data_IF_387839031630
#
_entry.id   IF_387839031630
#
_cell.length_a   1.000
_cell.length_b   1.000
_cell.length_c   1.000
_cell.angle_alpha   90.00
_cell.angle_beta   90.00
_cell.angle_gamma   90.00
#
_symmetry.space_group_name_H-M   'P 1'
#
loop_
_entity.id
_entity.type
_entity.pdbx_description
1 polymer ?
#
# COMPACT_ATOMS: atom_id res chain seq x y z
N UNK A 1 -16.96 24.31 25.10
CA UNK A 1 -16.82 24.06 24.05
C UNK A 1 -15.58 23.15 23.29
N UNK A 2 -15.19 21.81 24.55
CA UNK A 2 -14.41 20.72 24.44
C UNK A 2 -15.81 19.54 23.47
N UNK A 3 -17.02 19.90 23.79
CA UNK A 3 -17.84 18.49 22.98
C UNK A 3 -17.87 18.66 21.83
N UNK A 4 -18.00 19.82 21.06
CA UNK A 4 -18.27 19.95 19.68
C UNK A 4 -16.96 19.62 18.69
N UNK A 5 -15.89 19.87 19.01
CA UNK A 5 -14.60 19.51 18.86
C UNK A 5 -14.03 17.77 19.02
N UNK A 6 -14.39 17.19 20.42
CA UNK A 6 -14.15 15.56 20.20
C UNK A 6 -15.44 15.18 19.27
N UNK A 7 -16.63 15.79 19.63
CA UNK A 7 -17.53 14.79 18.14
C UNK A 7 -17.43 14.92 16.98
N UNK A 8 -16.28 15.88 16.44
CA UNK A 8 -16.16 15.87 15.38
C UNK A 8 -14.19 15.00 14.96
N UNK A 9 -14.50 15.19 16.23
CA UNK A 9 -12.68 14.09 16.65
C UNK A 9 -13.33 12.23 16.22
N UNK A 10 -14.31 11.81 17.09
CA UNK A 10 -14.96 10.85 17.35
C UNK A 10 -15.38 10.44 15.76
N UNK A 11 -16.21 11.45 14.83
CA UNK A 11 -16.68 10.82 13.54
C UNK A 11 -15.53 11.07 12.61
N UNK A 12 -14.26 11.49 12.40
CA UNK A 12 -13.18 11.39 11.73
C UNK A 12 -12.99 9.66 12.15
N UNK A 13 -12.45 9.28 13.88
CA UNK A 13 -11.56 8.55 13.98
C UNK A 13 -12.69 7.29 13.06
N UNK A 14 -14.17 7.54 13.25
CA UNK A 14 -15.23 6.52 12.68
C UNK A 14 -14.67 6.00 11.35
N UNK A 15 -14.68 7.10 10.00
CA UNK A 15 -13.87 7.38 8.91
C UNK A 15 -12.54 6.78 9.24
N UNK A 16 -11.93 6.67 9.66
CA UNK A 16 -10.62 5.94 9.41
C UNK A 16 -10.59 4.76 9.41
N UNK A 17 -11.89 4.31 10.82
CA UNK A 17 -11.99 2.56 11.13
C UNK A 17 -12.45 2.29 9.64
N UNK A 18 -13.70 2.77 9.19
CA UNK A 18 -14.15 2.51 8.24
C UNK A 18 -13.35 2.30 6.78
N UNK A 19 -12.09 2.73 6.52
CA UNK A 19 -11.06 3.51 5.38
C UNK A 19 -9.91 2.30 5.55
N UNK A 20 -9.74 1.79 7.07
CA UNK A 20 -9.05 0.69 7.35
C UNK A 20 -9.53 -0.41 6.81
N UNK A 21 -10.67 -1.01 7.46
CA UNK A 21 -11.64 -1.91 7.01
C UNK A 21 -11.53 -2.30 4.97
N UNK A 22 -11.56 -1.12 4.59
CA UNK A 22 -11.77 -1.22 3.18
C UNK A 22 -10.45 -1.63 2.68
N UNK A 23 -9.29 -1.32 2.97
CA UNK A 23 -7.79 -1.63 2.57
C UNK A 23 -7.59 -3.32 3.23
N UNK A 24 -8.29 -3.85 4.00
CA UNK A 24 -8.40 -5.40 4.80
C UNK A 24 -6.95 -5.53 4.93
N UNK A 25 -6.74 -7.27 5.46
CA UNK A 25 -5.57 -7.12 5.68
C UNK A 25 -4.45 -7.39 4.33
N UNK A 26 -3.36 -7.09 4.40
CA UNK A 26 -1.94 -6.37 3.48
C UNK A 26 -2.12 -7.90 3.05
N UNK A 27 -2.12 -7.82 1.63
CA UNK A 27 -1.45 -9.05 1.11
C UNK A 27 -0.13 -9.15 0.59
N UNK A 28 0.58 -9.89 1.48
CA UNK A 28 1.81 -10.31 1.02
C UNK A 28 2.86 -9.88 -0.40
N UNK A 29 3.49 -9.52 -0.76
CA UNK A 29 4.25 -9.58 -2.00
C UNK A 29 4.57 -10.78 -2.31
N UNK A 30 3.94 -11.57 -3.36
CA UNK A 30 4.42 -13.00 -3.91
C UNK A 30 4.65 -12.87 -5.13
N UNK A 31 5.85 -12.74 -5.66
CA UNK A 31 6.29 -12.23 -6.91
C UNK A 31 6.32 -13.44 -8.04
N UNK A 32 6.07 -13.65 -9.03
CA UNK A 32 6.16 -14.72 -10.26
C UNK A 32 7.79 -15.42 -10.22
N UNK A 33 8.56 -14.02 -10.11
CA UNK A 33 9.92 -13.85 -10.44
C UNK A 33 10.54 -14.14 -9.74
N UNK A 34 11.93 -14.32 -9.89
CA UNK A 34 13.19 -14.52 -9.13
C UNK A 34 13.36 -12.84 -8.48
N UNK A 35 12.64 -11.61 -8.65
CA UNK A 35 12.94 -10.54 -8.09
C UNK A 35 14.16 -9.54 -9.02
N UNK A 36 14.74 -10.67 -9.32
CA UNK A 36 16.37 -10.03 -9.63
C UNK A 36 16.56 -9.54 -11.54
N UNK A 37 16.24 -8.57 -11.66
CA UNK A 37 16.27 -8.09 -13.72
C UNK A 37 17.31 -7.11 -13.63
N UNK A 38 17.37 -7.85 -14.55
CA UNK A 38 18.28 -7.36 -15.33
C UNK A 38 18.05 -6.22 -16.75
N UNK A 39 18.42 -5.11 -17.06
CA UNK A 39 17.86 -4.25 -17.97
C UNK A 39 18.96 -3.28 -18.38
N UNK A 40 18.91 -2.83 -19.57
CA UNK A 40 20.12 -1.82 -20.07
C UNK A 40 21.78 -1.97 -19.31
N UNK A 41 21.97 -2.94 -19.02
CA UNK A 41 23.19 -3.61 -18.47
C UNK A 41 22.80 -3.29 -16.84
N UNK A 42 21.97 -2.73 -16.58
CA UNK A 42 21.86 -2.71 -15.08
C UNK A 42 21.30 -3.43 -14.27
N UNK A 43 21.32 -4.63 -12.80
CA UNK A 43 20.64 -5.24 -12.48
C UNK A 43 20.34 -4.44 -11.21
N UNK A 44 18.54 -5.22 -11.20
CA UNK A 44 17.95 -4.34 -9.94
C UNK A 44 17.17 -5.63 -9.16
N UNK A 45 17.42 -4.68 -7.89
CA UNK A 45 16.51 -6.01 -7.36
C UNK A 45 14.94 -5.29 -7.03
N UNK A 46 13.79 -6.03 -7.68
CA UNK A 46 12.49 -5.29 -7.12
C UNK A 46 11.90 -5.00 -5.79
N UNK A 47 12.43 -5.92 -5.08
CA UNK A 47 12.22 -6.01 -3.41
C UNK A 47 12.66 -5.11 -2.65
N UNK A 48 13.80 -4.08 -3.16
CA UNK A 48 14.65 -3.20 -2.68
C UNK A 48 14.19 -1.31 -3.56
N UNK A 49 13.77 -1.79 -4.53
CA UNK A 49 13.14 -0.68 -5.74
C UNK A 49 12.06 0.68 -4.19
N UNK A 50 12.41 1.83 -4.78
CA UNK A 50 11.86 2.77 -4.38
C UNK A 50 10.80 2.86 -5.27
N UNK A 51 9.51 3.47 -4.79
CA UNK A 51 8.16 3.93 -5.81
C UNK A 51 8.36 4.74 -6.92
N UNK A 52 9.38 5.36 -7.35
CA UNK A 52 9.76 6.18 -8.04
C UNK A 52 10.33 5.41 -9.47
N UNK A 53 11.61 4.59 -8.79
CA UNK A 53 12.17 3.50 -9.57
C UNK A 53 11.13 2.11 -10.18
N UNK A 54 10.37 1.36 -9.14
CA UNK A 54 9.19 0.74 -10.07
C UNK A 54 8.42 1.19 -10.35
N UNK A 55 7.88 2.27 -10.66
CA UNK A 55 6.94 3.01 -11.74
C UNK A 55 8.31 3.39 -13.21
N UNK A 56 9.06 3.59 -12.99
CA UNK A 56 10.29 3.85 -14.08
C UNK A 56 10.10 2.44 -14.90
N UNK A 57 10.58 1.43 -14.12
CA UNK A 57 10.93 0.63 -14.47
C UNK A 57 9.49 -0.36 -14.88
N UNK A 58 8.49 -0.19 -14.51
CA UNK A 58 7.19 -0.54 -15.03
C UNK A 58 6.50 0.20 -16.42
N UNK A 59 6.77 1.06 -16.44
CA UNK A 59 6.35 2.65 -17.79
C UNK A 59 7.60 1.54 -18.80
N UNK A 60 8.98 1.31 -18.21
CA UNK A 60 10.03 0.92 -19.40
C UNK A 60 9.58 -0.83 -19.88
N UNK A 61 8.75 -1.60 -19.07
CA UNK A 61 8.94 -2.45 -19.47
C UNK A 61 7.54 -2.83 -20.26
N UNK A 62 6.60 -2.05 -19.79
CA UNK A 62 5.38 -1.69 -20.68
C UNK A 62 5.82 -1.52 -22.22
N UNK A 63 7.06 -0.56 -22.25
CA UNK A 63 6.89 0.01 -23.33
C UNK A 63 7.46 -1.35 -24.46
N UNK A 64 8.18 -1.96 -23.77
CA UNK A 64 8.77 -3.34 -24.68
C UNK A 64 7.65 -4.08 -25.06
N UNK A 65 6.79 -4.37 -23.58
CA UNK A 65 5.45 -5.42 -24.18
C UNK A 65 4.74 -4.91 -25.15
N UNK A 66 4.56 -3.53 -25.15
CA UNK A 66 3.75 -3.18 -26.58
C UNK A 66 4.27 -3.21 -27.39
N UNK A 67 6.08 -2.76 -28.06
CA UNK A 67 6.60 -3.22 -28.99
C UNK A 67 6.42 -5.01 -29.24
N UNK A 68 6.44 -5.13 -28.87
CA UNK A 68 6.79 -7.03 -28.89
C UNK A 68 5.49 -7.34 -29.41
N UNK A 69 4.45 -6.99 -28.65
CA UNK A 69 3.01 -7.19 -29.14
C UNK A 69 2.59 -6.54 -30.58
N UNK A 70 2.99 -5.54 -31.13
CA UNK A 70 3.02 -4.82 -32.58
C UNK A 70 3.54 -5.95 -33.26
N UNK A 71 4.73 -6.45 -33.13
CA UNK A 71 5.66 -7.56 -33.44
C UNK A 71 5.64 -8.82 -33.53
N UNK A 72 4.28 -9.07 -32.69
CA UNK A 72 3.81 -10.78 -32.67
C UNK A 72 4.58 -11.33 -31.80
N UNK A 73 5.32 -10.71 -30.77
CA UNK A 73 6.94 -11.32 -30.57
C UNK A 73 6.35 -11.14 -29.01
N UNK A 74 5.57 -11.02 -28.21
CA UNK A 74 5.21 -11.00 -27.14
C UNK A 74 5.42 -12.24 -25.85
N UNK A 75 4.76 -13.22 -26.65
CA UNK A 75 5.03 -14.24 -25.96
C UNK A 75 6.25 -15.33 -25.65
N UNK A 76 7.23 -14.86 -26.56
CA UNK A 76 8.91 -15.33 -26.71
C UNK A 76 9.68 -14.13 -26.09
N UNK A 77 8.98 -12.93 -25.75
CA UNK A 77 10.17 -11.86 -25.56
C UNK A 77 10.45 -11.59 -23.66
N UNK A 78 11.49 -12.67 -23.50
CA UNK A 78 11.73 -12.41 -22.09
C UNK A 78 13.33 -11.88 -21.33
N UNK A 79 13.15 -11.77 -20.36
CA UNK A 79 14.29 -10.57 -20.05
C UNK A 79 14.65 -11.51 -18.59
N UNK A 80 15.66 -11.76 -18.81
CA UNK A 80 15.53 -12.54 -17.74
C UNK A 80 15.74 -13.61 -16.80
N UNK A 81 15.40 -13.81 -17.89
CA UNK A 81 14.52 -15.81 -17.90
C UNK A 81 13.16 -15.67 -17.80
N UNK A 82 12.56 -14.58 -17.85
CA UNK A 82 11.03 -14.41 -17.05
C UNK A 82 10.19 -13.96 -18.56
N UNK A 83 9.33 -14.25 -18.70
CA UNK A 83 8.17 -12.97 -19.92
C UNK A 83 8.20 -11.72 -19.48
N UNK A 84 8.31 -10.78 -20.29
CA UNK A 84 8.18 -9.52 -20.14
C UNK A 84 6.45 -8.89 -18.73
N UNK A 85 5.64 -10.02 -19.31
CA UNK A 85 4.07 -9.62 -18.39
C UNK A 85 4.70 -10.41 -17.43
N UNK A 86 5.36 -11.44 -16.92
CA UNK A 86 5.41 -12.14 -15.40
C UNK A 86 6.31 -10.74 -14.89
N UNK A 87 7.08 -9.65 -15.05
CA UNK A 87 8.26 -8.77 -14.53
C UNK A 87 6.55 -7.48 -14.39
N UNK A 88 6.13 -7.51 -15.01
CA UNK A 88 4.95 -6.29 -15.18
C UNK A 88 4.03 -6.60 -14.12
N UNK A 89 3.55 -7.72 -13.77
CA UNK A 89 2.99 -8.64 -12.63
C UNK A 89 3.74 -8.32 -11.54
N UNK A 90 4.90 -8.63 -11.39
CA UNK A 90 5.34 -8.44 -10.23
C UNK A 90 5.38 -6.78 -9.40
N UNK A 91 5.43 -6.22 -10.89
CA UNK A 91 5.72 -4.73 -10.29
C UNK A 91 4.71 -3.94 -9.63
N UNK A 92 3.49 -4.06 -10.93
CA UNK A 92 2.04 -4.31 -10.35
C UNK A 92 1.85 -4.53 -9.10
N UNK A 93 2.35 -5.75 -8.81
CA UNK A 93 1.85 -6.32 -7.00
C UNK A 93 2.60 -5.45 -6.32
N UNK A 94 4.11 -5.22 -6.66
CA UNK A 94 4.88 -4.31 -5.67
C UNK A 94 4.74 -3.17 -5.16
N UNK A 95 3.84 -2.62 -6.29
CA UNK A 95 3.56 -0.85 -6.38
C UNK A 95 2.49 -1.00 -5.81
N UNK A 96 1.25 -2.03 -5.60
CA UNK A 96 0.24 -1.84 -4.77
C UNK A 96 0.40 -2.31 -3.11
N UNK A 97 1.10 -2.79 -2.98
CA UNK A 97 1.76 -3.73 -2.04
C UNK A 97 2.48 -2.45 -1.26
N UNK A 98 2.90 -1.74 -1.45
CA UNK A 98 3.65 -0.62 -1.29
C UNK A 98 2.63 1.00 -0.96
N UNK A 99 1.39 1.02 -2.22
CA UNK A 99 0.57 2.23 -2.12
C UNK A 99 -0.21 1.80 -0.67
N UNK A 100 -0.60 0.49 -0.27
CA UNK A 100 -1.49 -0.21 0.78
C UNK A 100 -0.60 0.30 1.84
N UNK A 101 0.53 -0.42 2.31
CA UNK A 101 2.09 -0.14 2.96
C UNK A 101 1.91 1.55 3.77
N UNK A 102 1.65 2.65 2.69
CA UNK A 102 1.74 3.98 2.99
C UNK A 102 0.45 4.44 3.37
N UNK A 103 -0.64 4.00 2.56
CA UNK A 103 -2.40 4.30 3.30
C UNK A 103 -2.17 4.10 4.80
N UNK A 104 -2.12 2.98 5.01
CA UNK A 104 -1.61 2.05 6.68
C UNK A 104 -1.29 3.54 7.51
N UNK A 105 -0.05 3.61 6.87
CA UNK A 105 0.61 4.02 7.54
C UNK A 105 0.05 6.37 8.35
N UNK A 106 -0.50 6.08 7.04
CA UNK A 106 -0.97 7.50 6.90
C UNK A 106 -2.46 7.19 7.53
N UNK A 107 -2.73 6.17 7.55
CA UNK A 107 -4.26 6.40 8.09
C UNK A 107 -3.99 6.24 9.81
N UNK A 108 -3.39 5.41 10.30
CA UNK A 108 -2.67 5.29 11.84
C UNK A 108 -1.77 6.91 11.72
N UNK A 109 -1.19 7.53 11.81
CA UNK A 109 -0.48 8.80 11.57
C UNK A 109 -2.08 9.78 12.20
N UNK A 110 -2.55 9.67 11.08
CA UNK A 110 -3.80 9.93 11.79
C UNK A 110 -4.43 10.11 12.63
N UNK A 111 -5.09 8.83 13.05
CA UNK A 111 -5.72 8.32 14.01
C UNK A 111 -4.99 8.71 15.62
N UNK A 112 -3.66 8.26 15.40
CA UNK A 112 -2.72 8.82 16.63
C UNK A 112 -2.53 10.32 17.11
N UNK A 113 -3.10 11.07 15.73
CA UNK A 113 -3.62 12.83 15.87
C UNK A 113 -4.26 12.99 16.67
N UNK A 114 -5.30 12.40 15.71
CA UNK A 114 -7.07 12.37 16.74
C UNK A 114 -7.12 12.19 18.08
N UNK A 115 -6.11 11.34 18.68
CA UNK A 115 -6.03 10.27 19.71
C UNK A 115 -5.47 11.27 20.79
N UNK A 116 -4.45 12.51 19.94
CA UNK A 116 -3.88 13.33 21.40
C UNK A 116 -4.57 14.70 20.94
N UNK A 117 -5.40 14.78 20.01
CA UNK A 117 -6.49 16.37 20.17
C UNK A 117 -8.25 15.88 20.97
N UNK A 118 -7.86 14.82 21.55
CA UNK A 118 -9.09 14.44 22.23
C UNK A 118 -8.90 15.00 23.62
N UNK A 119 -9.98 15.74 24.03
CA UNK A 119 -10.09 16.01 25.77
C UNK A 119 -9.92 15.21 26.37
N UNK A 120 -9.03 15.55 27.83
CA UNK A 120 -8.47 14.53 28.56
C UNK A 120 -10.08 13.94 29.52
N UNK A 121 -11.03 14.88 29.24
CA UNK A 121 -12.34 14.32 29.84
C UNK A 121 -12.77 13.19 29.16
N UNK A 122 -13.21 13.00 27.71
CA UNK A 122 -13.32 12.02 27.17
C UNK A 122 -12.78 11.16 27.01
N UNK A 123 -11.34 11.03 26.70
CA UNK A 123 -10.59 10.20 26.98
C UNK A 123 -10.58 9.21 27.85
N UNK A 124 -10.94 9.90 29.61
CA UNK A 124 -11.62 8.86 30.83
C UNK A 124 -13.18 8.10 30.64
N UNK A 125 -13.80 9.78 30.06
CA UNK A 125 -15.00 8.58 29.59
C UNK A 125 -15.20 7.41 28.70
N UNK A 126 -13.86 7.16 27.52
CA UNK A 126 -13.98 6.29 26.77
C UNK A 126 -13.37 4.94 27.18
N UNK A 127 -12.00 5.49 28.57
CA UNK A 127 -11.81 4.09 29.52
C UNK A 127 -12.52 3.84 29.90
N UNK A 128 -13.76 4.36 30.80
CA UNK A 128 -14.53 3.71 31.68
C UNK A 128 -15.54 3.16 30.91
N UNK A 129 -16.45 3.61 29.62
CA UNK A 129 -16.75 2.76 28.85
C UNK A 129 -16.22 0.97 27.92
N UNK A 130 -14.81 1.28 27.56
CA UNK A 130 -14.10 0.45 27.52
C UNK A 130 -14.22 -0.92 29.11
N UNK A 131 -13.97 -0.20 30.19
CA UNK A 131 -14.24 -1.44 31.03
C UNK A 131 -15.78 -1.94 31.47
N UNK A 132 -16.70 -0.99 30.82
CA UNK A 132 -17.71 -1.34 31.34
C UNK A 132 -17.79 -2.60 29.95
N UNK A 133 -17.59 -1.99 28.79
CA UNK A 133 -17.90 -3.35 27.44
C UNK A 133 -17.04 -4.36 27.49
N UNK A 134 -16.07 -4.68 28.71
CA UNK A 134 -15.47 -5.87 29.07
C UNK A 134 -15.68 -6.60 30.45
N UNK A 135 -16.27 -6.01 31.07
CA UNK A 135 -17.47 -7.02 32.16
C UNK A 135 -18.45 -7.56 31.19
N UNK A 136 -19.34 -7.01 30.15
CA UNK A 136 -20.46 -7.28 29.59
C UNK A 136 -20.36 -8.96 28.88
#
# INVERSE_FOLDING_TARGET
MANLNDQKILELKKQIEEKKKLIGKSKKFSPITNCSIELDGVRQNIQTLGKEQLVLMLIKLNAYAASAKELGLLDVYNVSGYNVIEWIEDLKAKLDFINRKDEENKLKAMEAKLDKLLSDEKKVELEIDEIEAALK
#
